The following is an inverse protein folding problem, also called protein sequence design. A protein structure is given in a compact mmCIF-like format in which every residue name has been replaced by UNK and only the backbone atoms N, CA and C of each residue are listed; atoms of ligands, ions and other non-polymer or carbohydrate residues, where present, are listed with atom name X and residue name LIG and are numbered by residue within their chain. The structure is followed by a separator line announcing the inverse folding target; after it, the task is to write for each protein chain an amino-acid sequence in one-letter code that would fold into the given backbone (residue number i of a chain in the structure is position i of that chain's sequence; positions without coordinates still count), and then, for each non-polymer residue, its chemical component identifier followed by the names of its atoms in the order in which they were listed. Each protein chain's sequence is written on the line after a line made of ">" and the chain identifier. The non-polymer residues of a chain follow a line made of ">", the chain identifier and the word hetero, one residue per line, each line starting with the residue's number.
data_IF_425711132501
#
_entry.id   IF_425711132501
#
_cell.length_a   1.000
_cell.length_b   1.000
_cell.length_c   1.000
_cell.angle_alpha   90.00
_cell.angle_beta   90.00
_cell.angle_gamma   90.00
#
_symmetry.space_group_name_H-M   'P 1'
#
loop_
_entity.id
_entity.type
_entity.pdbx_description
1 polymer ?
#
# COMPACT_ATOMS: atom_id res chain seq x y z
N UNK A 1 -3.73 -21.79 16.71
CA UNK A 1 -2.31 -21.42 16.59
C UNK A 1 -1.69 -19.58 17.30
N UNK A 2 -1.22 -19.57 17.59
CA UNK A 2 -0.55 -18.52 18.10
C UNK A 2 -0.05 -17.49 17.41
N UNK A 3 -1.22 -16.06 17.06
CA UNK A 3 -0.47 -14.82 16.28
C UNK A 3 0.06 -14.00 17.46
N UNK A 4 1.40 -13.54 17.08
CA UNK A 4 1.51 -11.93 17.74
C UNK A 4 0.30 -11.21 17.76
N UNK A 5 0.43 -10.34 18.46
CA UNK A 5 -0.67 -9.07 18.20
C UNK A 5 -0.58 -7.75 19.40
N UNK A 6 -0.59 -6.55 18.67
CA UNK A 6 -0.18 -5.13 19.56
C UNK A 6 -1.62 -5.06 20.44
N UNK A 7 -0.46 -4.34 22.00
CA UNK A 7 -1.69 -4.25 22.79
C UNK A 7 -1.23 -2.77 23.19
N UNK A 8 -2.07 -1.84 23.56
CA UNK A 8 -1.36 -0.44 24.47
C UNK A 8 -1.00 -0.82 25.73
N UNK A 9 0.45 -0.16 25.33
CA UNK A 9 0.67 0.01 26.92
C UNK A 9 0.19 1.49 27.31
N UNK A 10 0.02 2.16 26.88
CA UNK A 10 -0.71 4.03 27.23
C UNK A 10 -1.59 4.32 26.83
N UNK A 11 -2.17 5.30 27.04
CA UNK A 11 -3.54 5.53 26.71
C UNK A 11 -3.27 6.25 25.97
N UNK A 12 -4.07 6.31 24.45
CA UNK A 12 -4.28 7.11 23.11
C UNK A 12 -5.57 7.99 23.17
N UNK A 13 -5.33 9.23 23.21
CA UNK A 13 -6.65 9.69 22.74
C UNK A 13 -6.80 9.51 20.95
N UNK A 14 -8.61 10.27 20.45
CA UNK A 14 -8.77 9.65 19.29
C UNK A 14 -7.84 10.97 18.26
N UNK A 15 -7.38 10.66 17.26
CA UNK A 15 -6.64 10.79 16.31
C UNK A 15 -5.10 11.02 17.14
N UNK A 16 -4.63 10.74 17.98
CA UNK A 16 -3.25 10.32 18.55
C UNK A 16 -2.83 9.20 17.10
N UNK A 17 -1.55 9.38 16.83
CA UNK A 17 -0.98 8.21 16.52
C UNK A 17 -0.37 6.73 17.20
N UNK A 18 -0.75 5.84 17.55
CA UNK A 18 -0.57 4.50 18.17
C UNK A 18 0.78 4.24 18.10
N UNK A 19 0.98 4.46 16.51
CA UNK A 19 2.61 4.13 16.26
C UNK A 19 2.79 4.41 14.65
N UNK A 20 4.16 4.41 14.16
CA UNK A 20 4.38 4.79 13.06
C UNK A 20 5.60 3.68 12.50
N UNK A 21 5.39 3.44 11.22
CA UNK A 21 6.56 2.36 10.42
C UNK A 21 6.94 2.88 9.19
N UNK A 22 8.30 2.62 9.66
CA UNK A 22 8.63 2.63 7.78
C UNK A 22 8.73 1.00 6.90
N UNK A 23 8.40 1.21 5.69
CA UNK A 23 8.03 -0.26 5.30
C UNK A 23 9.11 -0.86 5.04
N UNK A 24 8.83 -2.67 5.28
CA UNK A 24 10.43 -3.36 4.42
C UNK A 24 11.00 -3.36 3.57
N UNK A 25 9.40 -3.14 2.65
CA UNK A 25 9.87 -3.18 1.47
C UNK A 25 8.19 -1.98 0.39
N UNK A 26 8.36 -1.25 -0.22
CA UNK A 26 7.23 -0.75 -0.69
C UNK A 26 7.36 -0.49 -2.14
N UNK A 27 6.48 -0.53 -3.06
CA UNK A 27 6.66 -0.16 -4.51
C UNK A 27 5.10 0.62 -4.74
N UNK A 28 4.92 1.30 -5.80
CA UNK A 28 4.06 1.68 -6.47
C UNK A 28 3.25 0.79 -7.57
N UNK A 29 2.12 0.29 -7.14
CA UNK A 29 0.98 -0.15 -8.30
C UNK A 29 0.92 -0.23 -9.69
N UNK A 30 1.07 -1.30 -10.63
CA UNK A 30 1.13 -1.41 -11.57
C UNK A 30 0.53 -0.66 -12.77
N UNK A 31 -1.06 -0.79 -12.32
CA UNK A 31 -1.97 0.13 -13.20
C UNK A 31 -2.07 1.67 -12.91
N UNK A 32 -1.55 2.19 -11.38
CA UNK A 32 -1.40 3.75 -11.24
C UNK A 32 0.09 3.97 -11.98
N UNK A 33 1.13 3.51 -12.29
CA UNK A 33 2.06 4.28 -13.10
C UNK A 33 1.63 3.82 -14.22
N UNK A 34 0.85 2.40 -14.67
CA UNK A 34 0.31 2.86 -16.41
C UNK A 34 -0.02 3.93 -16.61
N UNK A 35 -1.11 4.40 -15.85
CA UNK A 35 -2.18 5.62 -15.74
C UNK A 35 -1.03 7.15 -15.99
N UNK A 36 -0.11 7.11 -15.76
CA UNK A 36 0.89 8.08 -15.43
C UNK A 36 0.83 8.90 -14.09
N UNK A 37 0.33 8.19 -13.41
CA UNK A 37 0.77 9.27 -11.63
C UNK A 37 2.27 8.85 -11.56
N UNK A 38 3.15 10.09 -11.45
CA UNK A 38 4.10 10.11 -11.03
C UNK A 38 4.41 10.05 -9.56
N UNK A 39 5.32 8.76 -9.24
CA UNK A 39 5.45 8.90 -7.43
C UNK A 39 7.12 8.18 -7.95
N UNK A 40 7.56 8.82 -6.27
CA UNK A 40 9.18 8.77 -6.06
C UNK A 40 8.70 6.85 -6.00
N UNK A 41 9.89 6.16 -6.26
CA UNK A 41 10.04 5.17 -6.34
C UNK A 41 10.75 4.46 -5.28
N UNK A 42 10.93 5.13 -4.17
CA UNK A 42 11.31 4.82 -3.18
C UNK A 42 10.08 4.92 -2.24
N UNK A 43 9.75 6.29 -2.09
CA UNK A 43 8.87 6.82 -0.58
C UNK A 43 7.60 7.07 -1.21
N UNK A 44 7.52 6.76 -2.04
CA UNK A 44 6.07 6.61 -2.74
C UNK A 44 5.45 8.31 -2.65
N UNK A 45 5.96 9.21 -2.49
CA UNK A 45 5.73 11.35 -3.03
C UNK A 45 6.01 11.51 -4.17
N UNK A 46 4.26 12.10 -4.31
CA UNK A 46 3.81 12.51 -5.71
C UNK A 46 4.97 12.89 -6.18
N UNK A 47 5.16 13.00 -7.45
CA UNK A 47 6.26 13.73 -7.98
C UNK A 47 6.25 15.11 -8.63
N UNK A 48 4.52 15.08 -8.97
CA UNK A 48 3.72 16.39 -9.91
C UNK A 48 3.07 17.28 -8.49
N UNK A 49 2.93 18.71 -8.71
CA UNK A 49 2.51 19.40 -8.06
C UNK A 49 1.39 19.55 -8.30
N UNK A 50 0.28 19.74 -7.11
CA UNK A 50 -1.45 20.08 -6.85
C UNK A 50 -1.79 20.47 -8.15
N UNK A 51 -1.29 21.37 -8.53
CA UNK A 51 -1.42 21.99 -9.49
C UNK A 51 -1.76 20.97 -11.24
N UNK A 52 -0.42 20.71 -11.13
CA UNK A 52 -0.38 19.79 -12.45
C UNK A 52 -0.86 18.71 -12.49
N UNK A 53 -1.30 17.92 -11.11
CA UNK A 53 -1.95 16.65 -10.61
C UNK A 53 -3.61 17.17 -11.41
N UNK A 54 -4.23 18.18 -10.53
CA UNK A 54 -5.44 18.66 -10.77
C UNK A 54 -6.16 19.08 -12.82
N UNK A 55 -4.88 19.97 -12.85
CA UNK A 55 -5.13 19.81 -14.64
C UNK A 55 -4.95 18.11 -15.45
N UNK A 56 -4.03 17.09 -15.24
CA UNK A 56 -4.03 16.19 -15.31
C UNK A 56 -5.24 15.35 -15.37
N UNK A 57 -5.62 15.33 -14.35
CA UNK A 57 -6.90 14.74 -13.68
C UNK A 57 -8.33 15.25 -13.84
N UNK A 58 -8.45 16.40 -14.13
CA UNK A 58 -9.62 17.07 -14.88
C UNK A 58 -9.57 17.61 -16.23
N UNK A 59 -8.98 16.93 -17.05
CA UNK A 59 -8.23 17.37 -18.22
C UNK A 59 -8.41 19.17 -18.67
N UNK A 60 -8.24 19.70 -17.54
CA UNK A 60 -8.56 21.18 -17.79
C UNK A 60 -6.84 21.87 -17.90
N UNK A 61 -6.05 22.01 -19.09
CA UNK A 61 -4.65 22.28 -19.34
C UNK A 61 -4.14 23.83 -18.63
N UNK A 62 -5.41 25.16 -18.80
CA UNK A 62 -5.73 26.14 -18.18
C UNK A 62 -6.03 26.50 -16.36
N UNK A 63 -6.06 25.17 -16.46
CA UNK A 63 -6.91 25.19 -14.76
C UNK A 63 -5.64 25.78 -13.36
N UNK A 64 -5.81 26.62 -12.43
CA UNK A 64 -5.28 27.09 -12.00
C UNK A 64 -5.36 27.18 -10.32
N UNK A 65 -4.45 26.94 -9.54
CA UNK A 65 -4.89 26.12 -8.29
C UNK A 65 -3.93 27.71 -7.74
N UNK A 66 -5.20 28.27 -6.57
CA UNK A 66 -4.77 29.50 -6.18
C UNK A 66 -3.91 28.38 -4.60
N UNK A 67 -3.04 29.70 -3.78
CA UNK A 67 -2.46 29.68 -2.79
C UNK A 67 -1.20 28.42 -3.36
N UNK A 68 0.08 28.75 -3.88
CA UNK A 68 0.83 27.87 -4.18
C UNK A 68 2.02 27.38 -3.34
N UNK A 69 1.72 28.40 -2.43
CA UNK A 69 2.53 27.36 -0.98
C UNK A 69 1.80 26.07 -0.14
N UNK A 70 0.75 26.31 -0.43
CA UNK A 70 0.04 25.32 -0.30
C UNK A 70 0.38 23.77 -0.84
N UNK A 71 1.35 23.80 -1.67
CA UNK A 71 1.75 22.87 -2.57
C UNK A 71 3.27 22.58 -1.84
N UNK A 72 2.85 21.45 -1.33
CA UNK A 72 4.51 20.85 -0.50
C UNK A 72 5.75 19.95 -1.82
N UNK A 73 5.41 19.95 -3.11
CA UNK A 73 6.05 19.16 -4.15
C UNK A 73 7.27 20.15 -4.19
N UNK A 74 8.37 19.54 -4.49
CA UNK A 74 9.56 19.95 -4.56
C UNK A 74 10.66 19.61 -6.03
N UNK A 75 9.31 19.72 -7.22
CA UNK A 75 10.15 19.78 -8.14
C UNK A 75 11.69 19.68 -8.72
N UNK A 76 12.24 20.87 -7.95
CA UNK A 76 13.61 21.08 -8.14
C UNK A 76 14.78 19.97 -7.29
N UNK A 77 14.27 19.53 -6.55
CA UNK A 77 14.52 18.65 -6.03
C UNK A 77 14.76 17.06 -6.17
N UNK A 78 13.79 16.98 -7.51
CA UNK A 78 13.56 15.48 -8.03
C UNK A 78 15.04 15.08 -8.96
N UNK A 79 15.29 13.29 -8.48
CA UNK A 79 16.31 13.18 -9.44
C UNK A 79 15.76 11.86 -10.12
N UNK A 80 16.19 11.54 -11.01
CA UNK A 80 15.99 10.44 -11.87
C UNK A 80 17.56 9.08 -11.42
N UNK A 81 17.34 7.88 -11.68
CA UNK A 81 18.47 7.38 -11.90
C UNK A 81 19.18 7.44 -13.53
N UNK A 82 20.26 7.66 -13.69
CA UNK A 82 21.03 7.77 -14.92
C UNK A 82 20.96 6.29 -15.67
N UNK A 83 20.32 5.13 -15.50
CA UNK A 83 20.65 4.33 -16.14
C UNK A 83 19.16 3.91 -16.53
N UNK A 84 18.29 3.47 -15.85
CA UNK A 84 16.87 3.22 -15.93
C UNK A 84 15.74 4.45 -16.15
N UNK A 85 16.11 5.31 -15.85
CA UNK A 85 15.13 6.73 -15.40
C UNK A 85 14.26 6.06 -14.71
N UNK A 86 14.52 5.84 -13.55
CA UNK A 86 13.11 5.75 -12.16
C UNK A 86 13.50 6.71 -11.34
N UNK A 87 12.06 7.87 -11.23
CA UNK A 87 12.05 8.73 -10.52
C UNK A 87 12.21 8.66 -9.16
N UNK A 88 13.30 10.04 -8.64
CA UNK A 88 12.88 10.05 -6.59
C UNK A 88 12.51 11.70 -6.39
N UNK A 89 12.07 11.76 -5.41
CA UNK A 89 12.16 13.17 -4.94
C UNK A 89 13.47 13.34 -4.67
N UNK A 90 14.20 13.67 -4.33
CA UNK A 90 15.23 13.72 -3.82
C UNK A 90 16.76 12.46 -3.82
N UNK A 91 17.91 13.13 -4.05
CA UNK A 91 18.99 12.29 -4.08
C UNK A 91 19.16 11.11 -2.90
N UNK A 92 18.74 11.65 -1.68
CA UNK A 92 17.89 10.94 -0.46
C UNK A 92 17.54 9.57 -0.98
N UNK A 93 16.57 9.89 -1.85
CA UNK A 93 15.34 8.97 -1.88
C UNK A 93 16.34 8.19 -3.29
N UNK A 94 16.98 8.78 -3.89
CA UNK A 94 17.57 8.17 -4.93
C UNK A 94 18.73 7.04 -4.46
N UNK A 95 19.69 7.93 -3.48
CA UNK A 95 20.66 7.09 -3.11
C UNK A 95 20.07 5.58 -1.86
N UNK A 96 19.17 6.13 -1.14
CA UNK A 96 18.58 4.56 -0.27
C UNK A 96 18.20 3.65 -0.99
N UNK A 97 17.68 4.03 -2.10
CA UNK A 97 16.99 3.48 -3.14
C UNK A 97 18.19 2.03 -3.40
N UNK A 98 19.40 3.24 -3.88
CA UNK A 98 20.42 2.18 -4.70
C UNK A 98 21.12 1.08 -4.03
N UNK A 99 21.27 1.79 -2.48
CA UNK A 99 21.36 1.06 -1.52
C UNK A 99 20.76 -0.54 -1.45
N UNK A 100 19.21 -0.09 -1.17
CA UNK A 100 18.32 -1.65 -0.88
C UNK A 100 18.22 -2.21 -1.99
N UNK A 101 17.80 -1.74 -3.28
CA UNK A 101 17.50 -2.85 -3.99
C UNK A 101 17.28 -2.91 -5.40
N UNK A 102 17.80 -1.37 -5.48
CA UNK A 102 17.53 -0.70 -6.94
C UNK A 102 18.95 -1.44 -8.30
N UNK A 103 20.00 -1.46 -7.34
CA UNK A 103 21.01 -2.19 -8.54
C UNK A 103 20.75 -3.01 -8.92
N UNK A 104 20.00 -3.90 -8.66
CA UNK A 104 19.42 -5.21 -9.14
C UNK A 104 18.34 -4.85 -10.11
N UNK A 105 17.64 -4.00 -9.37
CA UNK A 105 16.58 -3.39 -10.54
C UNK A 105 16.63 -2.73 -11.47
N UNK A 106 17.43 -1.96 -11.40
CA UNK A 106 18.43 -1.20 -12.91
C UNK A 106 19.23 -2.06 -13.73
N UNK A 107 19.57 -2.86 -13.48
CA UNK A 107 20.60 -3.99 -14.41
C UNK A 107 19.14 -5.14 -15.09
N UNK A 108 17.96 -4.96 -14.54
CA UNK A 108 16.69 -6.23 -14.99
C UNK A 108 15.86 -5.04 -15.65
N UNK A 109 16.32 -3.96 -15.80
CA UNK A 109 15.28 -2.94 -16.18
C UNK A 109 15.78 -2.80 -17.58
N UNK A 110 17.24 -2.63 -17.64
CA UNK A 110 18.37 -2.39 -18.87
C UNK A 110 18.21 -3.64 -19.95
N UNK A 111 18.28 -4.87 -19.34
CA UNK A 111 17.82 -5.94 -19.90
C UNK A 111 17.40 -6.16 -21.55
N UNK A 112 18.06 -6.40 -22.49
CA UNK A 112 17.00 -6.08 -23.68
C UNK A 112 15.56 -6.70 -23.81
N UNK A 113 15.50 -8.14 -22.97
CA UNK A 113 14.53 -8.60 -22.77
C UNK A 113 12.99 -7.96 -22.51
N UNK A 114 13.75 -6.85 -21.31
CA UNK A 114 12.74 -6.82 -20.67
C UNK A 114 11.88 -6.97 -19.59
N UNK A 115 12.15 -8.09 -19.03
CA UNK A 115 11.97 -8.92 -18.09
C UNK A 115 10.54 -8.64 -17.16
N UNK A 116 10.75 -7.09 -16.17
CA UNK A 116 10.28 -7.10 -15.56
C UNK A 116 9.29 -6.04 -16.27
N UNK A 117 9.00 -5.37 -17.28
CA UNK A 117 8.41 -5.19 -17.74
C UNK A 117 7.31 -5.87 -18.38
N UNK A 118 7.62 -7.17 -18.81
CA UNK A 118 6.83 -7.90 -19.49
C UNK A 118 5.88 -8.77 -18.21
N UNK A 119 6.66 -9.30 -17.05
CA UNK A 119 5.56 -9.70 -15.91
C UNK A 119 4.90 -8.67 -15.84
N UNK A 120 5.22 -7.33 -15.37
CA UNK A 120 4.19 -6.39 -15.39
C UNK A 120 3.11 -6.28 -16.28
N UNK A 121 3.48 -5.78 -17.54
CA UNK A 121 2.15 -6.18 -18.85
C UNK A 121 1.18 -7.30 -18.31
N UNK A 122 1.76 -8.59 -17.69
CA UNK A 122 1.39 -9.91 -17.67
C UNK A 122 0.56 -9.98 -16.59
N UNK A 123 1.08 -8.60 -15.86
CA UNK A 123 0.24 -9.07 -14.49
C UNK A 123 -1.27 -8.16 -14.82
N UNK A 124 -0.60 -7.19 -15.13
CA UNK A 124 -2.19 -6.01 -15.75
C UNK A 124 -3.02 -6.97 -16.75
N UNK A 125 -2.41 -7.38 -17.40
CA UNK A 125 -3.96 -8.29 -17.87
C UNK A 125 -4.76 -9.47 -17.22
N UNK A 126 -4.14 -9.88 -16.33
CA UNK A 126 -4.69 -10.88 -14.76
C UNK A 126 -5.70 -9.62 -13.85
N UNK A 127 -4.72 -9.03 -13.41
CA UNK A 127 -5.36 -8.05 -12.72
C UNK A 127 -5.60 -6.74 -13.29
N UNK A 128 -7.15 -6.88 -13.50
CA UNK A 128 -7.83 -5.05 -13.93
C UNK A 128 -8.32 -4.36 -12.55
N UNK A 129 -8.41 -3.06 -13.00
CA UNK A 129 -8.70 -2.10 -11.44
C UNK A 129 -9.76 -2.00 -10.58
N UNK A 130 -9.68 -2.02 -9.45
CA UNK A 130 -8.47 -1.28 -8.45
C UNK A 130 -7.74 -2.82 -8.35
N UNK A 131 -6.48 -2.09 -8.56
CA UNK A 131 -5.57 -3.14 -7.87
C UNK A 131 -5.10 -2.81 -6.56
N UNK A 132 -5.00 -4.12 -5.77
CA UNK A 132 -4.61 -3.81 -4.44
C UNK A 132 -3.22 -4.13 -3.77
N UNK A 133 -2.43 -5.09 -5.17
CA UNK A 133 -1.41 -5.53 -4.93
C UNK A 133 -0.52 -5.37 -6.29
N UNK A 134 0.67 -5.18 -6.05
CA UNK A 134 1.41 -5.79 -7.66
C UNK A 134 2.30 -6.85 -7.41
N UNK A 135 3.01 -7.50 -8.52
CA UNK A 135 3.99 -8.27 -8.30
C UNK A 135 5.39 -8.07 -9.10
N UNK A 136 5.23 -6.15 -8.54
CA UNK A 136 6.72 -5.97 -8.44
C UNK A 136 6.92 -5.58 -7.36
N UNK A 137 6.41 -6.06 -6.13
CA UNK A 137 6.79 -6.07 -4.43
C UNK A 137 7.56 -7.15 -4.59
N UNK A 138 6.87 -8.32 -5.05
CA UNK A 138 7.85 -9.43 -5.31
C UNK A 138 8.93 -9.10 -5.09
N UNK A 139 9.37 -8.46 -6.32
CA UNK A 139 10.80 -8.75 -7.45
C UNK A 139 11.04 -7.69 -6.63
N UNK A 140 10.63 -6.47 -5.77
CA UNK A 140 11.62 -5.58 -4.83
C UNK A 140 12.22 -6.23 -3.74
N UNK A 141 11.14 -7.19 -3.06
CA UNK A 141 11.67 -7.53 -2.41
C UNK A 141 12.87 -8.29 -1.90
N UNK A 142 12.92 -9.65 -3.47
CA UNK A 142 13.94 -10.55 -4.32
C UNK A 142 15.05 -9.61 -4.09
N UNK A 143 14.99 -8.38 -5.10
CA UNK A 143 16.27 -7.28 -5.47
C UNK A 143 16.51 -7.14 -4.05
N UNK A 144 16.03 -6.35 -3.09
CA UNK A 144 16.57 -6.12 -1.91
C UNK A 144 17.39 -7.46 -0.91
N UNK A 145 16.60 -8.48 -0.91
CA UNK A 145 17.57 -9.92 -0.53
C UNK A 145 18.79 -10.34 -1.18
N UNK A 146 18.89 -10.04 -2.77
CA UNK A 146 19.99 -10.66 -3.24
C UNK A 146 20.79 -9.23 -2.65
N UNK A 147 20.85 -7.41 -2.74
CA UNK A 147 21.38 -6.90 -2.48
C UNK A 147 21.98 -6.64 -0.59
N UNK A 148 21.12 -7.49 -0.19
CA UNK A 148 21.42 -7.17 0.92
C UNK A 148 22.67 -7.53 1.90
N UNK A 149 23.69 -7.13 2.28
CA UNK A 149 24.73 -7.22 2.68
C UNK A 149 25.01 -8.84 4.06
N UNK A 150 23.61 -8.83 4.95
CA UNK A 150 23.45 -9.59 5.77
C UNK A 150 21.69 -10.39 5.22
N UNK A 151 22.30 -11.28 4.60
CA UNK A 151 20.97 -11.77 4.73
C UNK A 151 20.42 -13.17 5.37
N UNK A 152 21.38 -13.13 6.41
CA UNK A 152 20.01 -14.22 7.52
C UNK A 152 19.16 -12.63 8.68
N UNK A 153 19.39 -11.67 8.54
CA UNK A 153 18.82 -10.50 9.05
C UNK A 153 17.57 -10.26 7.84
N UNK A 154 17.84 -10.39 6.86
CA UNK A 154 16.87 -10.40 5.62
C UNK A 154 15.77 -10.97 5.71
N UNK A 155 16.23 -12.65 6.11
CA UNK A 155 15.26 -13.82 5.89
C UNK A 155 14.45 -13.56 7.09
N UNK A 156 14.92 -13.16 8.61
CA UNK A 156 14.38 -12.90 9.82
C UNK A 156 13.48 -12.20 9.85
N UNK A 157 13.77 -10.75 9.08
CA UNK A 157 12.48 -9.61 8.88
C UNK A 157 11.27 -10.16 7.92
N UNK A 158 11.74 -10.78 6.95
CA UNK A 158 10.47 -11.61 6.20
C UNK A 158 10.03 -12.76 7.14
N UNK A 159 10.91 -13.43 7.85
CA UNK A 159 9.86 -15.01 8.48
C UNK A 159 9.06 -14.03 9.52
N UNK A 160 8.72 -12.41 9.99
CA UNK A 160 8.17 -12.35 10.72
C UNK A 160 6.89 -12.00 10.59
N UNK A 161 6.73 -11.98 8.74
CA UNK A 161 5.26 -12.22 8.24
C UNK A 161 4.77 -13.71 7.76
N UNK A 162 5.87 -14.48 7.99
CA UNK A 162 5.23 -15.85 7.17
C UNK A 162 4.69 -16.48 8.48
N UNK A 163 4.89 -16.58 9.90
CA UNK A 163 4.47 -16.94 10.65
C UNK A 163 3.01 -17.14 10.17
N UNK A 164 2.35 -18.57 10.24
CA UNK A 164 1.12 -19.18 9.72
C UNK A 164 1.14 -19.32 8.15
N UNK A 165 2.15 -19.66 7.79
CA UNK A 165 1.96 -20.31 6.08
C UNK A 165 2.62 -21.73 5.63
N UNK A 166 2.25 -22.69 6.26
CA UNK A 166 2.61 -24.11 5.95
C UNK A 166 1.70 -24.98 6.16
N UNK A 167 0.98 -25.84 5.36
CA UNK A 167 1.43 -26.83 5.24
C UNK A 167 1.00 -27.51 4.06
N UNK A 168 0.60 -28.54 2.74
CA UNK A 168 1.91 -29.52 3.21
C UNK A 168 1.85 -30.49 1.44
N UNK A 169 3.26 -30.55 1.63
CA UNK A 169 3.38 -31.92 0.42
C UNK A 169 3.11 -32.82 -0.30
N UNK A 170 1.55 -32.65 -0.94
CA UNK A 170 1.27 -33.49 -1.91
C UNK A 170 1.78 -33.26 -3.37
N UNK A 171 2.33 -31.81 -3.74
CA UNK A 171 2.41 -31.54 -5.08
C UNK A 171 3.89 -32.28 -5.33
N UNK A 172 5.13 -32.92 -4.58
CA UNK A 172 6.08 -32.80 -4.89
C UNK A 172 6.90 -33.95 -5.05
N UNK A 173 6.02 -34.90 -5.35
CA UNK A 173 6.08 -36.55 -5.65
C UNK A 173 6.40 -37.25 -7.13
N UNK A 174 5.60 -35.61 -7.85
CA UNK A 174 5.61 -36.15 -9.24
C UNK A 174 6.82 -35.33 -10.02
N UNK A 175 7.13 -34.14 -9.67
CA UNK A 175 8.44 -33.06 -10.32
C UNK A 175 9.52 -33.99 -10.13
N UNK A 176 9.96 -34.77 -8.48
CA UNK A 176 11.06 -35.40 -8.21
C UNK A 176 11.37 -36.60 -9.26
N UNK A 177 10.36 -36.82 -9.66
CA UNK A 177 10.64 -38.20 -10.65
C UNK A 177 10.91 -37.78 -11.99
N UNK A 178 10.73 -36.37 -12.47
CA UNK A 178 10.91 -35.74 -13.67
C UNK A 178 12.54 -34.60 -13.90
N UNK A 179 12.67 -34.29 -12.41
CA UNK A 179 14.24 -33.40 -12.62
C UNK A 179 15.44 -33.89 -12.35
N UNK A 180 15.08 -35.10 -11.60
CA UNK A 180 16.15 -35.15 -10.39
C UNK A 180 16.36 -34.43 -9.08
N UNK A 181 17.20 -34.81 -7.93
CA UNK A 181 16.69 -34.19 -6.78
C UNK A 181 17.74 -33.02 -6.58
N UNK A 182 18.89 -33.04 -6.90
CA UNK A 182 19.87 -31.60 -6.66
C UNK A 182 18.89 -30.13 -7.62
N UNK A 183 17.98 -30.41 -8.28
CA UNK A 183 17.45 -29.59 -8.89
C UNK A 183 15.82 -29.38 -8.36
N UNK A 184 15.19 -30.45 -8.09
CA UNK A 184 14.12 -30.29 -7.16
C UNK A 184 14.24 -29.57 -5.98
N UNK A 185 15.31 -29.51 -5.20
CA UNK A 185 15.82 -29.16 -3.90
C UNK A 185 15.73 -27.37 -4.60
N UNK A 186 16.51 -26.94 -5.07
CA UNK A 186 16.84 -25.85 -5.28
C UNK A 186 15.63 -24.97 -6.31
N UNK A 187 14.66 -25.58 -6.86
CA UNK A 187 13.65 -24.81 -7.88
C UNK A 187 12.38 -25.34 -6.94
N UNK A 188 12.42 -26.05 -5.87
CA UNK A 188 11.49 -25.84 -4.37
C UNK A 188 11.35 -24.78 -3.41
N UNK A 189 12.97 -25.17 -3.44
CA UNK A 189 13.25 -23.36 -2.01
C UNK A 189 12.77 -22.30 -3.62
N UNK A 190 13.25 -22.45 -4.49
CA UNK A 190 12.59 -21.01 -5.40
C UNK A 190 11.05 -21.09 -5.43
N UNK A 191 10.47 -21.93 -5.73
CA UNK A 191 8.93 -21.80 -5.82
C UNK A 191 8.31 -21.92 -4.47
N UNK A 192 8.46 -22.27 -3.46
CA UNK A 192 7.63 -22.33 -2.38
C UNK A 192 8.42 -20.98 -1.74
N UNK A 193 9.66 -20.04 -2.04
CA UNK A 193 9.82 -18.80 -1.57
C UNK A 193 9.02 -18.03 -2.27
N UNK A 194 8.96 -17.90 -3.66
CA UNK A 194 8.04 -17.20 -4.97
C UNK A 194 6.81 -17.55 -4.32
N UNK A 195 6.13 -18.88 -3.64
CA UNK A 195 5.13 -18.72 -3.63
C UNK A 195 4.08 -18.47 -2.38
N UNK A 196 5.53 -18.17 -0.99
CA UNK A 196 5.36 -17.55 0.32
C UNK A 196 5.50 -16.32 0.08
N UNK A 197 6.37 -15.54 -1.34
CA UNK A 197 6.62 -14.19 -1.25
C UNK A 197 4.97 -13.49 -1.98
N UNK A 198 4.38 -14.15 -2.54
CA UNK A 198 3.24 -13.67 -2.99
C UNK A 198 2.30 -13.67 -2.09
N UNK A 199 2.10 -15.22 -1.43
CA UNK A 199 1.32 -14.96 -0.46
C UNK A 199 1.25 -13.97 0.83
N UNK A 200 2.84 -14.02 1.07
CA UNK A 200 2.78 -12.29 1.91
C UNK A 200 2.05 -11.10 1.25
N UNK A 201 2.87 -10.96 -0.21
CA UNK A 201 1.92 -9.93 -0.34
C UNK A 201 0.86 -9.49 -1.16
N UNK A 202 0.06 -10.90 -0.95
CA UNK A 202 -1.42 -10.85 -1.34
C UNK A 202 -2.10 -10.23 0.40
N UNK A 203 -1.67 -11.30 1.46
CA UNK A 203 -1.98 -11.12 2.48
C UNK A 203 -1.99 -9.62 3.96
N UNK A 204 -0.33 -9.36 3.49
CA UNK A 204 0.15 -8.16 4.37
C UNK A 204 0.77 -7.16 3.81
N UNK A 205 0.50 -7.19 2.21
CA UNK A 205 0.11 -5.79 1.66
C UNK A 205 -0.86 -4.86 2.18
N UNK A 206 -0.33 -3.65 2.38
CA UNK A 206 -1.18 -2.29 2.59
C UNK A 206 -1.24 -1.38 1.86
N UNK A 207 -2.11 -0.97 1.29
CA UNK A 207 -2.32 0.01 0.31
C UNK A 207 -1.93 1.15 0.87
N UNK A 208 -0.94 1.76 0.04
CA UNK A 208 -0.37 3.25 0.04
C UNK A 208 -0.69 4.41 -0.77
N UNK A 209 -1.93 5.18 -0.37
CA UNK A 209 -2.26 6.22 -1.07
C UNK A 209 -1.82 7.92 -0.58
N UNK A 210 -0.86 8.26 -1.97
CA UNK A 210 -0.83 9.81 -1.22
C UNK A 210 -1.07 10.54 -2.80
N UNK A 211 -1.41 11.92 -2.26
CA UNK A 211 -1.87 12.87 -3.20
C UNK A 211 -1.24 14.31 -3.04
N UNK A 212 -0.99 14.75 -4.01
CA UNK A 212 -0.40 16.76 -4.35
C UNK A 212 -1.86 17.41 -4.17
N UNK A 213 -2.67 16.87 -4.70
CA UNK A 213 -3.94 16.87 -4.42
C UNK A 213 -4.47 18.16 -3.40
N UNK A 214 -5.02 16.60 -2.98
CA UNK A 214 -4.98 16.31 -0.89
C UNK A 214 -4.72 16.91 -0.33
N UNK A 215 -3.75 16.71 -0.09
CA UNK A 215 -2.41 17.66 0.26
C UNK A 215 -2.53 19.11 0.29
N UNK A 216 -3.07 19.68 -0.92
CA UNK A 216 -2.73 20.90 -1.18
C UNK A 216 -4.12 21.30 -0.18
N UNK A 217 -5.21 21.07 -0.39
CA UNK A 217 -6.43 20.98 -0.53
C UNK A 217 -6.59 21.07 1.28
N UNK A 218 -5.53 19.97 1.87
CA UNK A 218 -5.67 20.44 3.75
C UNK A 218 -4.88 21.33 3.75
N UNK A 219 -3.94 21.48 3.30
CA UNK A 219 -3.34 22.84 3.82
C UNK A 219 -4.17 24.07 3.59
N UNK A 220 -4.79 24.52 2.18
CA UNK A 220 -5.94 25.12 2.14
C UNK A 220 -6.65 25.38 3.29
N UNK A 221 -7.66 24.12 3.87
CA UNK A 221 -8.27 24.10 5.26
C UNK A 221 -7.76 25.24 6.64
N UNK A 222 -5.87 24.71 6.81
CA UNK A 222 -5.59 25.30 7.75
C UNK A 222 -4.97 26.81 7.26
N UNK A 223 -5.45 27.32 6.51
CA UNK A 223 -5.38 28.79 6.04
C UNK A 223 -6.02 29.92 6.83
N UNK A 224 -6.58 30.56 7.44
CA UNK A 224 -6.79 31.93 7.97
C UNK A 224 -6.78 32.13 7.00
N UNK A 225 -8.31 32.49 6.12
CA UNK A 225 -8.65 33.45 4.97
C UNK A 225 -9.72 34.56 5.94
N UNK A 226 -10.55 35.67 5.11
CA UNK A 226 -11.70 35.96 5.08
C UNK A 226 -12.87 35.40 4.41
N UNK A 227 -14.07 35.22 4.75
CA UNK A 227 -15.25 34.41 4.53
C UNK A 227 -15.68 34.22 3.47
N UNK A 228 -15.50 35.65 2.56
CA UNK A 228 -15.89 35.59 1.46
C UNK A 228 -14.54 35.12 0.28
N UNK A 229 -13.44 35.01 0.48
CA UNK A 229 -11.81 34.32 0.20
C UNK A 229 -12.49 32.82 -0.09
N UNK A 230 -12.41 32.31 1.47
CA UNK A 230 -12.85 31.16 1.72
C UNK A 230 -13.91 30.22 1.11
N UNK A 231 -15.11 30.87 0.78
CA UNK A 231 -16.25 30.55 0.28
C UNK A 231 -16.08 30.28 -1.35
N UNK A 232 -15.19 31.30 -1.68
CA UNK A 232 -14.44 31.33 -3.59
C UNK A 232 -13.47 30.28 -3.79
N UNK A 233 -12.72 29.79 -2.61
CA UNK A 233 -11.91 28.43 -2.22
C UNK A 233 -12.29 27.65 -2.44
N UNK A 234 -13.57 27.24 -1.36
CA UNK A 234 -14.10 26.11 -1.54
C UNK A 234 -14.86 25.49 -2.70
N UNK A 235 -16.00 26.76 -2.83
CA UNK A 235 -16.16 26.43 -4.41
C UNK A 235 -15.01 26.30 -5.97
N UNK A 236 -13.92 26.66 -5.73
CA UNK A 236 -13.31 26.11 -6.74
C UNK A 236 -12.93 24.58 -6.36
N UNK A 237 -12.55 24.21 -4.84
CA UNK A 237 -12.00 23.35 -4.63
C UNK A 237 -13.23 22.09 -5.29
N UNK A 238 -14.32 22.05 -4.45
CA UNK A 238 -15.69 21.43 -5.21
C UNK A 238 -15.49 21.03 -6.69
N UNK A 239 -15.51 22.18 -7.50
CA UNK A 239 -15.62 22.21 -8.70
C UNK A 239 -14.19 21.63 -9.64
N UNK A 240 -13.35 21.59 -9.14
CA UNK A 240 -11.78 20.82 -9.32
C UNK A 240 -12.35 18.95 -9.29
N UNK A 241 -12.80 18.61 -8.12
CA UNK A 241 -13.23 17.39 -7.99
C UNK A 241 -14.80 17.18 -8.51
N UNK A 242 -15.43 17.42 -9.05
CA UNK A 242 -16.19 17.16 -10.17
C UNK A 242 -15.86 16.94 -11.14
N UNK A 243 -15.29 18.15 -11.72
CA UNK A 243 -14.22 17.86 -12.93
C UNK A 243 -13.51 16.33 -12.78
N UNK A 244 -12.61 16.07 -11.87
CA UNK A 244 -12.09 14.90 -11.85
C UNK A 244 -12.92 13.86 -11.80
N UNK A 245 -14.16 13.71 -11.04
CA UNK A 245 -15.06 12.56 -10.82
C UNK A 245 -15.39 12.44 -12.59
N UNK A 246 -15.87 13.12 -13.50
CA UNK A 246 -16.50 13.08 -14.46
C UNK A 246 -15.71 12.90 -15.15
N UNK A 247 -14.10 13.03 -15.68
CA UNK A 247 -13.20 12.80 -16.47
C UNK A 247 -12.51 12.16 -15.95
N UNK A 248 -11.65 11.77 -14.55
CA UNK A 248 -11.06 10.40 -14.61
C UNK A 248 -11.65 9.34 -13.16
N UNK A 249 -12.85 9.87 -12.97
CA UNK A 249 -13.23 9.01 -11.82
C UNK A 249 -12.71 8.83 -10.47
N UNK A 250 -12.74 7.98 -9.60
CA UNK A 250 -12.25 8.29 -8.36
C UNK A 250 -11.00 8.07 -8.05
N UNK A 251 -10.47 7.73 -9.07
CA UNK A 251 -8.38 7.24 -9.48
C UNK A 251 -8.06 8.84 -9.14
N UNK A 252 -8.23 8.90 -7.90
CA UNK A 252 -7.11 10.40 -7.11
C UNK A 252 -5.78 10.59 -7.08
N UNK A 253 -5.19 9.22 -6.52
CA UNK A 253 -4.20 9.16 -5.65
C UNK A 253 -3.04 8.25 -6.20
N UNK A 254 -1.67 8.45 -5.74
CA UNK A 254 -0.36 7.45 -6.49
C UNK A 254 -0.84 6.30 -5.38
N UNK A 255 -0.87 5.41 -5.99
CA UNK A 255 -1.33 4.22 -5.36
C UNK A 255 -0.13 3.64 -5.06
N UNK A 256 0.44 2.52 -4.13
CA UNK A 256 1.47 1.68 -3.54
C UNK A 256 0.98 0.80 -3.25
N UNK A 257 1.73 -0.34 -2.50
CA UNK A 257 1.75 -1.42 -2.10
C UNK A 257 2.65 -1.33 -1.20
N UNK A 258 2.84 -1.75 0.66
CA UNK A 258 3.82 -2.09 0.88
C UNK A 258 3.62 -2.77 2.17
N UNK A 259 4.81 -3.74 2.80
CA UNK A 259 4.65 -4.48 3.96
C UNK A 259 5.54 -3.67 5.47
N UNK A 260 4.95 -3.69 6.59
CA UNK A 260 4.72 -3.36 7.85
C UNK A 260 4.85 -4.09 8.94
N UNK A 261 5.71 -4.51 9.37
CA UNK A 261 5.82 -5.14 10.24
C UNK A 261 4.99 -5.06 11.43
N UNK A 262 5.08 -4.53 12.05
CA UNK A 262 4.05 -4.10 12.97
C UNK A 262 2.78 -4.03 12.95
N UNK A 263 2.39 -3.16 11.67
CA UNK A 263 1.06 -3.13 11.15
C UNK A 263 0.23 -4.55 11.28
N UNK A 264 1.22 -5.57 10.42
CA UNK A 264 0.75 -6.88 10.24
C UNK A 264 0.38 -7.30 11.29
N UNK A 265 0.77 -6.92 12.27
CA UNK A 265 0.48 -8.02 13.71
C UNK A 265 -0.68 -7.51 14.26
N UNK A 266 -1.94 -5.96 13.80
CA UNK A 266 -2.92 -5.90 14.23
C UNK A 266 -4.24 -6.69 13.86
N UNK A 267 -4.90 -7.44 15.12
CA UNK A 267 -6.20 -8.68 14.29
C UNK A 267 -7.43 -7.40 13.95
N UNK A 268 -8.12 -8.26 12.46
CA UNK A 268 -8.97 -7.24 12.60
C UNK A 268 -10.38 -7.09 13.46
N UNK A 269 -10.94 -5.71 13.38
CA UNK A 269 -12.15 -5.74 13.97
C UNK A 269 -12.83 -5.37 13.09
N UNK A 270 -14.31 -5.47 12.65
CA UNK A 270 -15.27 -4.90 12.55
C UNK A 270 -15.83 -3.33 13.24
N UNK A 271 -15.25 -3.04 14.09
CA UNK A 271 -15.37 -1.61 14.55
C UNK A 271 -14.39 -1.29 15.03
N UNK A 272 -12.83 -1.29 14.42
CA UNK A 272 -11.66 -1.34 14.67
C UNK A 272 -11.85 -0.27 15.48
N UNK A 273 -10.34 0.10 16.43
CA UNK A 273 -9.52 1.40 17.25
C UNK A 273 -8.69 2.24 16.63
N UNK A 274 -7.88 1.31 15.61
CA UNK A 274 -7.12 1.95 14.43
C UNK A 274 -7.45 1.98 13.29
N UNK A 275 -6.65 3.01 12.78
CA UNK A 275 -6.97 2.92 11.18
C UNK A 275 -5.43 2.73 10.44
N UNK A 276 -4.79 3.10 9.25
CA UNK A 276 -3.58 3.19 8.36
C UNK A 276 -3.68 4.44 7.92
N UNK A 277 -3.04 4.75 8.27
CA UNK A 277 -2.91 6.53 7.49
C UNK A 277 -1.35 7.08 7.09
N UNK A 278 -1.47 7.85 6.15
CA UNK A 278 0.29 8.40 5.62
C UNK A 278 0.04 9.89 5.79
N UNK A 279 0.30 10.46 6.96
CA UNK A 279 -0.02 11.91 7.40
C UNK A 279 1.22 12.54 6.67
N UNK A 280 2.47 12.24 5.96
CA UNK A 280 3.37 12.63 5.59
C UNK A 280 3.50 12.76 4.16
N UNK A 281 2.49 12.06 3.41
CA UNK A 281 2.13 12.24 1.93
C UNK A 281 3.33 11.46 1.33
N UNK A 282 3.62 10.05 2.00
CA UNK A 282 4.48 8.95 1.49
C UNK A 282 4.42 7.74 2.13
N UNK A 283 5.40 7.22 1.98
CA UNK A 283 5.60 5.65 2.38
C UNK A 283 5.41 5.05 4.15
N UNK A 284 5.51 5.86 4.50
CA UNK A 284 5.43 5.95 6.23
C UNK A 284 4.31 5.89 6.83
N UNK A 285 3.75 5.01 7.14
CA UNK A 285 2.42 4.32 7.90
C UNK A 285 2.32 5.00 9.13
N UNK A 286 1.09 5.46 9.60
CA UNK A 286 0.71 5.56 11.29
C UNK A 286 -0.42 5.21 11.04
N UNK A 287 -0.66 4.52 12.39
CA UNK A 287 -1.99 4.16 13.22
C UNK A 287 -2.41 5.04 13.87
N UNK A 288 -3.45 5.53 13.79
CA UNK A 288 -4.26 6.43 14.23
C UNK A 288 -5.54 5.96 15.24
N UNK A 289 -5.56 6.52 15.93
CA UNK A 289 -6.97 6.01 16.86
C UNK A 289 -8.15 6.90 16.23
N UNK A 290 -8.98 5.78 16.18
CA UNK A 290 -10.27 6.26 15.78
C UNK A 290 -11.05 6.83 17.12
N UNK A 291 -10.72 6.50 18.03
CA UNK A 291 -11.57 6.35 19.26
C UNK A 291 -9.90 6.37 20.58
N UNK A 292 -10.82 6.83 22.07
CA UNK A 292 -9.89 6.80 23.11
C UNK A 292 -9.32 5.46 23.26
N UNK A 293 -8.32 5.06 23.39
CA UNK A 293 -8.06 3.50 23.34
C UNK A 293 -7.33 3.44 24.81
N UNK A 294 -7.20 2.47 25.79
CA UNK A 294 -7.00 2.28 27.03
C UNK A 294 -5.57 1.06 27.14
N UNK A 295 -5.06 1.26 28.28
CA UNK A 295 -3.69 0.60 28.58
C UNK A 295 -4.48 -0.89 28.45
N UNK A 296 -3.50 -1.80 27.84
CA UNK A 296 -4.22 -3.44 27.91
C UNK A 296 -5.35 -3.13 26.64
N UNK A 297 -5.61 -2.82 25.91
CA UNK A 297 -6.30 -3.25 24.83
C UNK A 297 -5.70 -3.37 23.55
N UNK A 298 -6.55 -4.33 22.66
CA UNK A 298 -5.68 -4.80 21.74
C UNK A 298 -6.21 -3.63 20.37
N UNK A 299 -5.00 -3.44 20.03
CA UNK A 299 -4.66 -2.37 18.44
C UNK A 299 -5.46 -3.26 17.64
N UNK A 300 -6.68 -2.91 16.87
CA UNK A 300 -7.50 -3.55 15.52
C UNK A 300 -7.50 -2.62 14.44
N UNK A 301 -7.43 -3.17 13.38
CA UNK A 301 -7.75 -2.23 12.27
C UNK A 301 -9.07 -3.10 11.70
N UNK A 302 -9.54 -2.54 10.28
CA UNK A 302 -10.30 -3.00 9.65
C UNK A 302 -9.73 -3.63 8.18
N UNK A 303 -9.88 -4.94 7.79
CA UNK A 303 -9.23 -5.41 6.44
C UNK A 303 -10.26 -5.24 5.28
N UNK A 304 -11.50 -4.80 5.59
CA UNK A 304 -12.08 -4.73 4.69
C UNK A 304 -12.34 -3.18 4.60
N UNK A 305 -12.40 -2.40 3.17
CA UNK A 305 -13.01 -1.31 2.89
C UNK A 305 -14.28 -0.71 4.02
N UNK A 306 -14.98 0.57 3.75
CA UNK A 306 -15.60 1.16 4.00
C UNK A 306 -17.10 0.68 3.47
N UNK A 307 -17.14 0.47 2.44
CA UNK A 307 -18.14 -0.02 1.48
C UNK A 307 -18.35 -1.60 2.49
N UNK A 308 -17.67 -2.24 2.02
CA UNK A 308 -17.73 -3.79 2.45
C UNK A 308 -18.27 -3.85 4.10
N UNK A 309 -17.15 -3.07 4.94
CA UNK A 309 -17.29 -2.76 6.35
C UNK A 309 -19.12 -2.73 6.70
N UNK A 310 -19.34 -1.98 6.04
CA UNK A 310 -20.84 -1.84 6.09
C UNK A 310 -22.13 -2.71 5.76
N UNK A 311 -21.75 -3.23 4.85
CA UNK A 311 -22.45 -4.56 4.87
C UNK A 311 -22.74 -5.35 6.31
N UNK A 312 -23.59 -6.46 5.78
CA UNK A 312 -24.39 -7.65 6.50
C UNK A 312 -23.32 -8.16 7.15
N UNK A 313 -23.45 -8.60 8.43
CA UNK A 313 -22.47 -9.86 9.05
C UNK A 313 -22.03 -10.83 7.96
N UNK A 314 -23.08 -11.24 7.64
CA UNK A 314 -23.05 -12.53 6.51
C UNK A 314 -21.55 -12.41 5.38
N UNK A 315 -22.52 -11.14 4.71
CA UNK A 315 -21.22 -10.42 3.65
C UNK A 315 -19.67 -10.11 3.92
N UNK A 316 -19.17 -9.79 5.01
CA UNK A 316 -18.21 -9.54 6.20
C UNK A 316 -17.42 -10.62 6.10
N UNK A 317 -17.75 -11.98 6.92
CA UNK A 317 -17.28 -12.73 7.36
C UNK A 317 -16.81 -13.35 6.19
N UNK A 318 -18.18 -13.73 5.01
CA UNK A 318 -17.50 -14.42 3.89
C UNK A 318 -16.58 -13.89 3.20
N UNK A 319 -15.92 -12.39 3.05
CA UNK A 319 -15.31 -11.70 2.48
C UNK A 319 -13.87 -12.15 3.42
N UNK A 320 -14.05 -11.92 4.71
CA UNK A 320 -12.86 -12.33 5.58
C UNK A 320 -12.05 -13.92 5.51
N UNK A 321 -13.22 -14.45 5.29
CA UNK A 321 -13.00 -16.23 4.85
C UNK A 321 -12.23 -16.06 3.77
N UNK A 322 -12.70 -15.63 2.81
CA UNK A 322 -12.16 -16.04 1.12
C UNK A 322 -10.65 -15.39 1.03
N UNK A 323 -10.58 -14.51 1.54
CA UNK A 323 -9.60 -12.95 1.33
C UNK A 323 -8.92 -13.25 2.85
N UNK A 324 -8.83 -13.88 3.87
CA UNK A 324 -7.94 -13.77 4.76
C UNK A 324 -7.69 -14.60 5.77
N UNK A 325 -8.68 -16.13 5.46
CA UNK A 325 -8.79 -17.10 5.93
C UNK A 325 -9.44 -16.94 7.61
N UNK A 326 -10.17 -16.16 7.81
CA UNK A 326 -10.36 -15.74 9.38
C UNK A 326 -11.75 -15.60 9.46
N UNK A 327 -12.09 -15.99 10.16
CA UNK A 327 -13.67 -15.35 11.04
C UNK A 327 -13.65 -14.76 12.29
N UNK A 328 -14.35 -13.46 11.93
CA UNK A 328 -14.16 -12.40 12.97
C UNK A 328 -15.16 -12.67 13.94
N UNK A 329 -15.14 -12.43 15.47
CA UNK A 329 -15.71 -12.50 17.05
C UNK A 329 -16.06 -11.06 17.46
N UNK A 330 -15.41 -9.84 16.64
CA UNK A 330 -15.52 -8.74 17.02
C UNK A 330 -16.90 -8.30 17.61
N UNK A 331 -17.46 -7.44 18.59
CA UNK A 331 -18.43 -7.40 19.02
C UNK A 331 -19.82 -7.01 18.36
N UNK A 332 -19.01 -6.08 17.17
CA UNK A 332 -20.50 -6.17 16.02
C UNK A 332 -20.91 -7.65 15.61
N UNK A 333 -19.67 -8.46 15.36
CA UNK A 333 -20.26 -9.54 14.64
C UNK A 333 -20.98 -10.78 15.80
N UNK A 334 -20.44 -10.16 17.06
CA UNK A 334 -21.77 -10.81 18.10
C UNK A 334 -22.79 -10.55 18.21
N UNK A 335 -23.43 -8.91 18.07
CA UNK A 335 -24.19 -8.58 18.59
C UNK A 335 -25.19 -8.93 16.94
N UNK A 336 -24.31 -8.99 16.11
CA UNK A 336 -25.46 -9.31 14.71
C UNK A 336 -25.22 -10.76 14.65
N UNK A 337 -25.46 -11.56 15.59
CA UNK A 337 -24.78 -13.00 15.03
C UNK A 337 -26.73 -13.40 14.96
N UNK A 338 -27.69 -13.00 15.26
CA UNK A 338 -28.83 -13.87 14.97
C UNK A 338 -29.60 -13.16 13.88
N UNK A 339 -28.78 -11.99 13.34
CA UNK A 339 -29.47 -11.46 12.13
C UNK A 339 -29.20 -12.33 11.07
N UNK A 340 -30.75 -12.51 9.89
CA UNK A 340 -30.24 -13.69 8.78
C UNK A 340 -29.27 -13.81 7.51
N UNK A 341 -28.52 -14.53 7.06
CA UNK A 341 -27.53 -15.16 6.96
C UNK A 341 -27.95 -14.42 5.39
N UNK A 342 -28.47 -13.15 5.44
CA UNK A 342 -28.56 -12.43 3.71
C UNK A 342 -27.36 -11.71 3.48
N UNK A 343 -27.50 -11.88 1.88
CA UNK A 343 -26.35 -10.65 1.11
C UNK A 343 -27.13 -9.92 0.71
N UNK A 344 -26.35 -8.21 1.43
CA UNK A 344 -27.48 -7.12 0.85
C UNK A 344 -26.68 -7.14 -0.66
N UNK A 345 -27.72 -6.27 -0.70
CA UNK A 345 -27.67 -5.80 -2.27
C UNK A 345 -26.62 -4.73 -2.13
#
# INVERSE_FOLDING_TARGET
>A
EVRERLFAVKPFAEGEAVLTELPVAACQLAWNRACKYAACDLCMRPLESAEANARRLAAKPQLRLPQPSCCTTRAQEHVSCPGCQAAYCSEACRSKAWQQYHQVLCAVSNEPSRPLHNLLEAWKTMHYPPETTTVELAVRIMAAFVQAEDKSKAVAELERFASGCIAEEEQCTILSRLLGDKWVERLRTLRDLTAAVFRLVARCGQVIGTSALSVWVKNCNDLELPDAERGSLDALIDQVYEDIEKESGAFLNNEGVGLFSLQNLCSHSCVPNAQSSFPHNNYILSLVALRDIQPGEEITVSYLDDCSLNRSRHSRTKLLRENYLLTCWCKRCQEEANQPDVTSD
#
